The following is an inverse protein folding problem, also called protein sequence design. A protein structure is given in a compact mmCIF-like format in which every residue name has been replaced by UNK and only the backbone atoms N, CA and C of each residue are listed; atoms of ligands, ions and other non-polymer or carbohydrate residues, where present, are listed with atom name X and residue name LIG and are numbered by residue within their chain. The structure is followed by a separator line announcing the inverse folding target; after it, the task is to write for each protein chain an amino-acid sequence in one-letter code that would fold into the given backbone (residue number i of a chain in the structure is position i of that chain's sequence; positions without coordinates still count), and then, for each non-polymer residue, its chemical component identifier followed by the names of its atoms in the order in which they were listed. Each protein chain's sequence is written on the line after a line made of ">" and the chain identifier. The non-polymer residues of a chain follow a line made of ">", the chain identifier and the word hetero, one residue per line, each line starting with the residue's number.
data_IF_049752453700
#
_entry.id   IF_049752453700
#
_cell.length_a   1.000
_cell.length_b   1.000
_cell.length_c   1.000
_cell.angle_alpha   90.00
_cell.angle_beta   90.00
_cell.angle_gamma   90.00
#
_symmetry.space_group_name_H-M   'P 1'
#
loop_
_entity.id
_entity.type
_entity.pdbx_description
1 polymer ?
#
# COMPACT_ATOMS: atom_id res chain seq x y z
N UNK A 1 3.36 -0.88 12.78
CA UNK A 1 2.54 -1.67 11.80
C UNK A 1 1.76 -1.25 11.30
N UNK A 2 1.37 -1.33 10.46
CA UNK A 2 0.21 -0.81 9.50
C UNK A 2 -1.31 -1.63 10.34
N UNK A 3 -2.24 -0.70 10.11
CA UNK A 3 -3.69 -1.41 10.88
C UNK A 3 -4.15 -2.23 10.16
N UNK A 4 -5.18 -3.10 10.48
CA UNK A 4 -5.88 -3.97 10.26
C UNK A 4 -6.58 -3.68 8.85
N UNK A 5 -7.37 -2.33 9.21
CA UNK A 5 -7.80 -1.54 7.57
C UNK A 5 -7.46 -1.67 6.58
N UNK A 6 -6.05 -0.71 7.10
CA UNK A 6 -5.27 -0.46 6.00
C UNK A 6 -4.15 -2.07 5.12
N UNK A 7 -4.32 -2.99 5.96
CA UNK A 7 -3.34 -3.78 4.93
C UNK A 7 -5.29 -4.85 4.68
N UNK A 8 -6.21 -4.82 4.84
CA UNK A 8 -7.77 -5.78 4.15
C UNK A 8 -8.11 -4.62 2.90
N UNK A 9 -7.40 -3.04 3.26
CA UNK A 9 -7.72 -2.58 1.68
C UNK A 9 -6.79 -2.32 0.65
N UNK A 10 -5.43 -2.79 0.98
CA UNK A 10 -4.44 -3.29 0.38
C UNK A 10 -4.26 -4.41 -0.19
N UNK A 11 -4.99 -5.52 0.28
CA UNK A 11 -4.96 -6.81 -0.10
C UNK A 11 -6.22 -6.81 -1.09
N UNK A 12 -7.32 -6.15 -0.76
CA UNK A 12 -8.72 -6.08 -1.26
C UNK A 12 -8.72 -5.35 -2.79
N UNK A 13 -7.46 -4.41 -2.93
CA UNK A 13 -7.28 -3.34 -4.15
C UNK A 13 -5.95 -4.73 -5.30
N UNK A 14 -5.50 -5.64 -4.58
CA UNK A 14 -4.13 -6.46 -5.13
C UNK A 14 -5.02 -7.18 -5.88
N UNK A 15 -5.77 -7.90 -5.13
CA UNK A 15 -6.00 -9.47 -5.60
C UNK A 15 -7.54 -9.55 -5.25
N UNK A 16 -8.27 -9.01 -4.78
CA UNK A 16 -10.22 -9.52 -4.54
C UNK A 16 -9.52 -10.84 -3.71
N UNK A 17 -8.70 -10.43 -2.43
CA UNK A 17 -8.40 -11.94 -1.73
C UNK A 17 -7.88 -12.66 -2.52
N UNK A 18 -7.76 -13.25 -3.38
CA UNK A 18 -7.31 -14.09 -4.46
C UNK A 18 -6.00 -15.01 -4.01
N UNK A 19 -5.87 -15.74 -3.39
CA UNK A 19 -4.45 -16.06 -2.49
C UNK A 19 -3.26 -16.27 -3.76
N UNK A 20 -4.40 -17.10 -5.53
CA UNK A 20 -3.09 -17.45 -6.41
C UNK A 20 -2.87 -16.59 -7.68
N UNK A 21 -3.36 -14.86 -7.03
CA UNK A 21 -3.40 -13.98 -8.17
C UNK A 21 -2.19 -14.05 -8.47
N UNK A 22 -1.66 -13.88 -9.97
CA UNK A 22 -0.85 -13.42 -10.28
C UNK A 22 -1.19 -12.16 -11.84
N UNK A 23 -0.05 -11.29 -11.81
CA UNK A 23 -0.18 -9.65 -12.48
C UNK A 23 0.96 -10.81 -13.85
N UNK A 24 0.33 -10.26 -14.95
CA UNK A 24 0.73 -10.36 -16.55
C UNK A 24 2.37 -9.83 -16.45
N UNK A 25 2.52 -8.88 -14.96
CA UNK A 25 4.17 -8.51 -14.57
C UNK A 25 5.23 -9.19 -13.49
N UNK A 26 4.19 -10.13 -13.07
CA UNK A 26 4.48 -11.18 -12.24
C UNK A 26 4.91 -10.51 -10.83
N UNK A 27 3.55 -9.56 -10.37
CA UNK A 27 3.61 -10.13 -8.78
C UNK A 27 2.07 -11.00 -8.30
N UNK A 28 2.67 -11.53 -7.15
CA UNK A 28 2.10 -12.58 -6.46
C UNK A 28 0.93 -13.05 -5.36
N UNK A 29 -0.01 -13.15 -5.42
CA UNK A 29 -0.26 -13.48 -4.12
C UNK A 29 -1.22 -12.42 -3.61
N UNK A 30 -1.81 -12.60 -2.29
CA UNK A 30 -2.79 -11.57 -1.73
C UNK A 30 -2.24 -10.22 -1.62
N UNK A 31 -1.47 -9.96 -1.53
CA UNK A 31 -0.71 -8.39 -1.64
C UNK A 31 0.03 -8.18 -2.82
N UNK A 32 0.35 -9.28 -3.93
CA UNK A 32 0.57 -8.89 -5.59
C UNK A 32 2.66 -8.51 -4.80
N UNK A 33 3.00 -9.07 -4.16
CA UNK A 33 4.52 -8.75 -4.17
C UNK A 33 4.95 -9.46 -5.40
N UNK A 34 6.01 -8.50 -5.87
CA UNK A 34 6.62 -8.61 -6.96
C UNK A 34 7.94 -9.87 -5.79
N UNK A 35 8.43 -11.01 -6.73
CA UNK A 35 9.30 -11.69 -6.29
C UNK A 35 10.86 -11.10 -6.32
N UNK A 36 11.24 -9.86 -6.75
CA UNK A 36 12.36 -9.37 -6.24
C UNK A 36 12.45 -8.81 -5.12
N UNK A 37 11.04 -7.92 -5.13
CA UNK A 37 10.46 -7.27 -3.39
C UNK A 37 10.61 -8.42 -2.06
N UNK A 38 10.17 -9.37 -2.76
CA UNK A 38 10.15 -10.49 -1.66
C UNK A 38 11.08 -11.10 -1.10
N UNK A 39 12.04 -10.91 -2.39
CA UNK A 39 13.51 -11.88 -1.76
C UNK A 39 14.12 -11.02 -1.04
N UNK A 40 14.17 -9.04 -1.39
CA UNK A 40 14.91 -8.47 -0.25
C UNK A 40 14.09 -8.42 0.77
N UNK A 41 12.97 -8.70 1.10
CA UNK A 41 12.30 -8.68 2.52
C UNK A 41 12.62 -9.68 3.33
N UNK A 42 12.60 -11.20 2.65
CA UNK A 42 12.80 -12.47 2.81
C UNK A 42 14.39 -12.18 3.51
N UNK A 43 15.44 -11.29 3.38
CA UNK A 43 16.80 -11.15 3.05
C UNK A 43 16.58 -10.51 4.86
N UNK A 44 15.75 -9.27 4.46
CA UNK A 44 15.52 -8.27 5.52
C UNK A 44 15.03 -9.12 6.91
N UNK A 45 14.33 -9.83 7.05
CA UNK A 45 13.34 -10.70 7.68
C UNK A 45 14.43 -12.22 8.21
N UNK A 46 15.88 -12.59 7.69
CA UNK A 46 16.46 -13.06 7.77
C UNK A 46 15.64 -15.05 7.77
N UNK A 47 14.36 -14.77 6.68
CA UNK A 47 13.82 -16.21 6.43
C UNK A 47 13.99 -16.38 4.92
N UNK A 48 13.78 -17.94 4.65
CA UNK A 48 14.58 -18.34 3.51
C UNK A 48 13.33 -17.55 2.24
N UNK A 49 13.73 -17.06 1.35
CA UNK A 49 12.67 -17.03 0.45
C UNK A 49 12.36 -17.95 -0.57
N UNK A 50 11.40 -18.41 -0.84
CA UNK A 50 10.51 -18.97 -1.68
C UNK A 50 9.36 -18.12 -2.61
N UNK A 51 9.89 -18.69 -3.68
CA UNK A 51 8.95 -18.27 -5.06
C UNK A 51 7.14 -18.27 -5.19
N UNK A 52 7.58 -20.03 -4.82
CA UNK A 52 6.50 -21.08 -4.64
C UNK A 52 5.24 -20.50 -3.43
N UNK A 53 6.24 -19.99 -2.57
CA UNK A 53 5.20 -20.09 -1.23
C UNK A 53 4.03 -18.95 -1.19
N UNK A 54 4.51 -17.88 -2.08
CA UNK A 54 4.16 -16.16 -2.53
C UNK A 54 2.17 -16.73 -2.87
N UNK A 55 2.42 -17.67 -3.52
CA UNK A 55 0.96 -18.08 -3.96
C UNK A 55 0.61 -19.51 -3.44
N UNK A 56 1.13 -20.25 -2.43
CA UNK A 56 0.87 -20.93 -1.94
C UNK A 56 0.64 -21.01 -0.37
N UNK A 57 1.11 -20.36 0.21
CA UNK A 57 0.90 -19.86 1.53
C UNK A 57 0.64 -18.47 1.76
N UNK A 58 -0.83 -18.22 1.92
CA UNK A 58 -1.23 -16.95 2.06
C UNK A 58 -0.55 -15.85 3.34
N UNK A 59 -0.01 -16.96 4.86
CA UNK A 59 0.62 -16.13 5.61
C UNK A 59 1.96 -16.04 5.18
N UNK A 60 2.84 -16.48 4.38
CA UNK A 60 3.97 -15.92 3.87
C UNK A 60 3.68 -15.06 3.18
N UNK A 61 3.07 -15.12 1.76
CA UNK A 61 3.16 -13.69 1.63
C UNK A 61 2.41 -12.33 2.41
N UNK A 62 1.58 -12.37 3.16
CA UNK A 62 1.06 -11.89 4.20
C UNK A 62 2.27 -11.13 4.83
N UNK A 63 3.16 -11.65 5.43
CA UNK A 63 4.23 -11.25 6.22
C UNK A 63 4.98 -10.73 5.25
N UNK A 64 5.48 -10.94 4.13
CA UNK A 64 6.39 -10.14 3.38
C UNK A 64 6.02 -8.93 2.83
N UNK A 65 4.24 -8.67 2.54
CA UNK A 65 4.07 -7.76 1.67
C UNK A 65 3.70 -7.03 3.36
N UNK A 66 3.18 -7.06 4.07
CA UNK A 66 2.92 -6.37 5.27
C UNK A 66 4.60 -5.96 5.41
N UNK A 67 5.43 -6.39 5.91
CA UNK A 67 6.81 -6.09 6.47
C UNK A 67 6.81 -4.92 5.35
N UNK A 68 7.17 -4.71 3.93
CA UNK A 68 7.19 -4.20 2.84
C UNK A 68 6.46 -2.58 2.91
N UNK A 69 5.12 -3.19 3.28
CA UNK A 69 4.29 -1.95 3.32
C UNK A 69 4.65 -1.18 4.35
N UNK A 70 4.77 -1.75 5.62
CA UNK A 70 5.39 -0.86 7.05
C UNK A 70 6.64 -0.24 6.56
N UNK A 71 7.62 -0.99 5.91
CA UNK A 71 8.88 0.28 5.69
C UNK A 71 8.38 1.63 4.76
N UNK A 72 7.45 1.34 3.98
CA UNK A 72 6.81 2.24 3.22
C UNK A 72 6.77 3.40 3.77
N UNK A 73 5.55 3.35 4.86
CA UNK A 73 5.08 3.57 6.06
C UNK A 73 6.06 4.68 7.18
N UNK A 74 6.76 3.71 7.45
CA UNK A 74 8.12 4.37 7.88
C UNK A 74 8.87 5.05 6.99
N UNK A 75 9.16 4.74 5.93
CA UNK A 75 9.78 6.25 4.82
C UNK A 75 9.18 7.21 4.55
N UNK A 76 7.81 7.27 5.19
CA UNK A 76 6.76 8.45 4.77
C UNK A 76 6.35 8.87 6.12
N UNK A 77 6.95 8.78 7.19
CA UNK A 77 6.11 9.29 8.71
C UNK A 77 4.87 8.89 8.71
N UNK A 78 4.38 7.98 8.47
CA UNK A 78 3.13 7.54 8.83
C UNK A 78 2.36 7.66 7.83
N UNK A 79 2.46 8.60 6.51
CA UNK A 79 1.25 9.24 6.03
C UNK A 79 0.80 8.25 4.84
N UNK A 80 -0.01 7.32 4.86
CA UNK A 80 -0.61 6.67 4.31
C UNK A 80 -0.65 6.75 2.52
N UNK A 81 -1.40 7.92 1.99
CA UNK A 81 -1.65 8.08 0.91
C UNK A 81 -0.04 8.18 -0.17
N UNK A 82 0.40 8.27 0.53
CA UNK A 82 2.27 8.36 0.33
C UNK A 82 2.70 6.77 0.03
N UNK A 83 2.55 6.13 1.42
CA UNK A 83 2.79 4.47 1.42
C UNK A 83 2.25 3.67 0.46
N UNK A 84 0.93 4.28 0.27
CA UNK A 84 -0.29 3.57 -0.79
C UNK A 84 0.46 3.86 -2.52
N UNK A 85 0.99 4.96 -2.46
CA UNK A 85 1.23 4.99 -3.97
C UNK A 85 2.22 5.03 -4.13
N UNK A 86 3.46 4.82 -3.04
CA UNK A 86 5.08 4.01 -3.54
C UNK A 86 4.52 2.09 -3.48
N UNK A 87 3.95 1.86 -3.06
CA UNK A 87 3.51 0.23 -2.89
C UNK A 87 3.04 0.06 -4.17
N UNK A 88 2.14 0.66 -4.94
CA UNK A 88 1.72 0.76 -6.43
C UNK A 88 2.88 0.91 -7.44
N UNK A 89 3.68 2.18 -7.69
CA UNK A 89 4.73 3.06 -8.38
C UNK A 89 5.74 2.68 -7.89
N UNK A 90 6.29 2.77 -7.10
CA UNK A 90 7.27 2.63 -6.55
C UNK A 90 7.60 4.01 -5.57
N UNK A 91 8.67 4.17 -4.86
CA UNK A 91 8.89 5.47 -3.90
C UNK A 91 9.31 6.63 -4.82
N UNK A 92 10.60 5.92 -5.44
CA UNK A 92 10.73 7.06 -6.53
C UNK A 92 10.17 8.01 -6.96
N UNK A 93 8.81 7.45 -7.43
CA UNK A 93 7.23 8.34 -8.28
C UNK A 93 6.66 9.10 -7.32
N UNK A 94 7.03 9.28 -5.87
CA UNK A 94 6.01 9.81 -5.20
C UNK A 94 6.91 10.78 -4.78
N UNK A 95 8.15 10.41 -4.20
CA UNK A 95 9.34 11.93 -4.26
C UNK A 95 9.08 12.80 -5.45
N UNK A 96 9.00 12.27 -6.48
CA UNK A 96 8.85 12.90 -7.77
C UNK A 96 7.60 13.99 -7.82
N UNK A 97 6.71 13.50 -7.35
CA UNK A 97 5.29 13.62 -7.49
C UNK A 97 5.05 15.11 -6.57
N UNK A 98 5.68 14.18 -5.05
CA UNK A 98 5.92 15.75 -4.16
C UNK A 98 6.80 16.71 -4.33
N UNK A 99 7.69 16.76 -5.23
CA UNK A 99 8.38 17.62 -5.90
C UNK A 99 7.90 18.61 -6.39
N UNK A 100 7.20 17.89 -7.19
CA UNK A 100 6.77 18.86 -8.86
C UNK A 100 5.24 19.65 -8.40
N UNK A 101 4.43 18.60 -7.17
CA UNK A 101 3.30 19.61 -6.81
C UNK A 101 3.01 19.56 -6.03
N UNK A 102 3.98 19.95 -4.92
CA UNK A 102 4.06 20.40 -3.75
C UNK A 102 3.60 19.30 -2.30
N UNK A 103 4.11 19.60 -1.04
CA UNK A 103 4.26 18.72 0.04
C UNK A 103 2.77 18.63 0.77
N UNK A 104 2.13 17.89 0.53
CA UNK A 104 1.00 18.25 1.54
C UNK A 104 1.29 17.86 3.28
N UNK A 105 2.49 17.67 3.36
CA UNK A 105 2.55 17.97 5.08
C UNK A 105 3.05 19.31 5.32
N UNK A 106 3.61 20.00 4.62
CA UNK A 106 3.96 21.40 4.93
C UNK A 106 3.21 21.93 4.36
N UNK A 107 1.92 21.98 4.05
CA UNK A 107 1.03 22.67 3.98
C UNK A 107 0.61 23.34 2.43
N UNK A 108 1.67 22.66 1.25
CA UNK A 108 2.02 23.49 0.41
C UNK A 108 0.77 23.32 -0.68
N UNK A 109 0.09 22.03 -0.19
CA UNK A 109 -1.25 21.70 -1.11
C UNK A 109 -2.19 21.05 -0.27
N UNK A 110 -3.16 20.16 -0.15
CA UNK A 110 -4.15 19.28 0.23
C UNK A 110 -3.98 18.13 0.31
N UNK A 111 -3.92 17.15 0.57
CA UNK A 111 -3.78 15.80 0.28
C UNK A 111 -4.88 15.21 -0.78
N UNK A 112 -6.02 15.67 -1.18
CA UNK A 112 -7.08 15.44 -1.88
C UNK A 112 -6.19 16.07 -3.43
N UNK A 113 -6.17 17.08 -3.17
CA UNK A 113 -5.41 17.91 -4.59
C UNK A 113 -4.41 17.21 -5.26
N UNK A 114 -3.85 16.80 -3.98
CA UNK A 114 -2.32 15.91 -4.20
C UNK A 114 -2.42 14.50 -5.14
N UNK A 115 -3.36 13.76 -4.37
CA UNK A 115 -3.82 12.98 -4.95
C UNK A 115 -4.60 12.43 -6.31
N UNK A 116 -5.16 13.55 -6.77
CA UNK A 116 -5.48 14.21 -8.07
C UNK A 116 -4.84 14.47 -8.74
N UNK A 117 -3.66 15.36 -8.71
CA UNK A 117 -2.71 15.58 -9.49
C UNK A 117 -1.76 14.22 -9.19
N UNK A 118 -1.75 13.14 -9.30
CA UNK A 118 -1.00 12.05 -9.38
C UNK A 118 -1.04 12.04 -11.35
N UNK A 119 -0.15 11.75 -11.19
CA UNK A 119 0.34 11.21 -13.48
C UNK A 119 -0.56 10.27 -13.70
N UNK A 120 -0.17 9.02 -13.19
CA UNK A 120 -0.67 8.12 -13.53
C UNK A 120 -1.91 7.67 -13.02
N UNK A 121 -3.20 7.65 -14.04
CA UNK A 121 -4.27 6.95 -14.03
C UNK A 121 -4.71 5.75 -12.69
N UNK A 122 -3.49 5.16 -12.98
CA UNK A 122 -3.67 3.45 -12.35
C UNK A 122 -3.37 4.02 -11.12
N UNK A 123 -2.05 4.64 -10.94
CA UNK A 123 -1.82 4.69 -9.52
C UNK A 123 -2.66 5.74 -8.58
N UNK A 124 -3.41 6.87 -9.18
CA UNK A 124 -4.31 7.77 -8.71
C UNK A 124 -5.56 6.66 -8.25
N UNK A 125 -6.67 6.15 -9.34
CA UNK A 125 -7.20 4.91 -9.10
C UNK A 125 -7.19 4.38 -8.19
N UNK A 126 -5.78 3.63 -7.96
CA UNK A 126 -5.03 2.30 -6.96
C UNK A 126 -5.21 3.65 -5.56
N UNK A 127 -4.36 4.41 -5.50
CA UNK A 127 -4.77 5.29 -3.97
C UNK A 127 -6.03 5.84 -3.58
N UNK A 128 -6.87 6.35 -4.56
CA UNK A 128 -8.38 6.51 -4.16
C UNK A 128 -8.85 5.60 -3.87
N UNK A 129 -9.14 4.20 -4.42
CA UNK A 129 -9.67 3.33 -3.55
C UNK A 129 -9.00 2.45 -2.96
N UNK A 130 -8.15 2.72 -2.75
CA UNK A 130 -7.32 1.94 -1.26
C UNK A 130 -8.18 2.72 0.10
N UNK A 131 -7.97 4.17 0.07
CA UNK A 131 -8.43 5.06 1.05
C UNK A 131 -9.71 5.01 0.94
N UNK A 132 -11.01 4.67 -0.15
CA UNK A 132 -12.01 4.30 0.16
C UNK A 132 -12.03 2.91 1.07
N UNK A 133 -11.36 1.70 1.05
CA UNK A 133 -11.61 0.60 1.08
C UNK A 133 -11.23 0.87 3.09
N UNK A 134 -10.23 1.31 2.75
CA UNK A 134 -9.98 1.96 4.44
C UNK A 134 -11.04 2.30 5.54
N UNK A 135 -11.90 3.24 4.99
CA UNK A 135 -13.34 3.74 5.44
C UNK A 135 -14.23 2.79 5.61
N UNK A 136 -14.37 1.47 4.23
CA UNK A 136 -15.56 0.31 5.00
C UNK A 136 -14.89 -0.48 5.61
N UNK A 137 -13.72 -0.72 5.70
CA UNK A 137 -13.28 -1.57 7.24
C UNK A 137 -13.40 -0.81 7.93
N UNK A 138 -12.81 0.24 8.14
CA UNK A 138 -13.16 0.97 9.79
C UNK A 138 -14.21 0.45 10.58
N UNK A 139 -15.84 1.11 9.12
CA UNK A 139 -16.76 0.95 9.72
C UNK A 139 -17.37 -0.35 9.73
N UNK A 140 -16.86 -1.21 9.22
CA UNK A 140 -17.17 -2.61 9.40
C UNK A 140 -16.53 -3.46 10.66
N UNK A 141 -15.30 -3.07 10.73
CA UNK A 141 -14.51 -3.89 11.79
C UNK A 141 -14.98 -3.19 13.10
N UNK A 142 -15.15 -1.91 13.01
CA UNK A 142 -15.09 -0.93 14.61
C UNK A 142 -16.57 -0.09 14.66
N UNK A 143 -17.03 -0.01 13.61
CA UNK A 143 -18.10 1.06 13.75
C UNK A 143 -17.43 1.95 13.92
N UNK A 144 -16.42 2.20 13.51
CA UNK A 144 -15.82 3.90 13.56
C UNK A 144 -16.67 5.07 12.40
N UNK A 145 -17.24 5.93 12.57
CA UNK A 145 -17.64 7.00 11.84
C UNK A 145 -16.25 7.69 11.03
N UNK A 146 -16.74 7.78 9.66
CA UNK A 146 -15.75 8.33 8.60
C UNK A 146 -14.92 9.90 9.67
N UNK A 147 -13.73 9.76 9.45
CA UNK A 147 -13.23 11.25 9.68
C UNK A 147 -12.36 11.81 8.60
N UNK A 148 -12.68 12.86 8.32
CA UNK A 148 -11.98 13.33 7.32
C UNK A 148 -10.60 14.19 8.10
N UNK A 149 -10.92 15.01 8.76
CA UNK A 149 -9.65 15.81 9.64
C UNK A 149 -8.62 14.62 10.31
N UNK A 150 -7.23 14.47 10.23
CA UNK A 150 -6.44 13.75 10.26
C UNK A 150 -6.20 12.47 9.77
N UNK A 151 -7.34 12.12 8.85
CA UNK A 151 -7.58 11.00 8.04
C UNK A 151 -6.17 10.26 7.56
N UNK A 152 -5.91 11.29 6.85
CA UNK A 152 -4.36 10.56 6.21
C UNK A 152 -3.01 10.09 6.88
N UNK A 153 -2.79 10.35 8.18
CA UNK A 153 -1.97 9.54 8.67
C UNK A 153 -2.01 8.54 9.84
N UNK A 154 -1.13 7.30 10.00
CA UNK A 154 -1.31 6.83 11.22
C UNK A 154 -0.59 6.96 12.23
#
# INVERSE_FOLDING_TARGET
>A
MPSQELLLAIIRQESEFDARANSHVGAQGLMQIMPGTAKLVARNLKTTYSKSLLKSDPSYNIKLGTYYFNSLLEDYDGVFPFAIGAYNAGPNRIKSWVKKYGDPNKDEINFIDWIELIRFKETRNYVQRVIENINVYKYTLNKEPIKIDGFFRQ
#
